data_IF_694447073849
#
_entry.id   IF_694447073849
#
_cell.length_a   1.000
_cell.length_b   1.000
_cell.length_c   1.000
_cell.angle_alpha   90.00
_cell.angle_beta   90.00
_cell.angle_gamma   90.00
#
_symmetry.space_group_name_H-M   'P 1'
#
loop_
_entity.id
_entity.type
_entity.pdbx_description
1 polymer ?
#
# COMPACT_ATOMS: atom_id res chain seq x y z
N UNK A 1 -5.54 4.87 3.28
CA UNK A 1 -5.63 3.79 2.71
C UNK A 1 -7.39 4.14 2.12
N UNK A 2 -7.60 3.73 0.40
CA UNK A 2 -9.26 3.34 0.45
C UNK A 2 -9.48 2.28 0.09
N UNK A 3 -11.10 1.93 0.34
CA UNK A 3 -11.74 1.33 0.48
C UNK A 3 -13.02 1.24 -0.17
N UNK A 4 -13.18 0.12 -1.80
CA UNK A 4 -14.30 0.52 -2.17
C UNK A 4 -15.40 -0.51 -1.90
N UNK A 5 -16.95 0.19 -1.46
CA UNK A 5 -18.44 -0.15 -1.71
C UNK A 5 -19.43 0.40 -2.19
N UNK A 6 -20.12 -0.42 -2.27
CA UNK A 6 -21.33 -0.30 -2.55
C UNK A 6 -22.40 0.24 -1.65
N UNK A 7 -23.09 0.95 -1.45
CA UNK A 7 -24.13 1.47 -0.58
C UNK A 7 -25.12 0.25 0.27
N UNK A 8 -25.07 -0.02 1.20
CA UNK A 8 -25.51 -1.71 2.56
C UNK A 8 -24.58 -2.09 2.54
N UNK A 9 -22.94 -2.60 1.71
CA UNK A 9 -22.30 -3.34 1.75
C UNK A 9 -21.84 -3.49 3.54
N UNK A 10 -21.56 -4.73 3.95
CA UNK A 10 -21.11 -4.40 5.38
C UNK A 10 -19.28 -4.85 5.07
N UNK A 11 -18.75 -3.71 5.18
CA UNK A 11 -17.08 -4.06 4.75
C UNK A 11 -16.19 -4.29 6.29
N UNK A 12 -15.49 -4.87 5.73
CA UNK A 12 -14.68 -5.41 7.09
C UNK A 12 -13.09 -5.65 6.80
N UNK A 13 -11.97 -5.38 7.76
CA UNK A 13 -10.77 -5.64 7.78
C UNK A 13 -10.02 -6.26 8.86
N UNK A 14 -9.12 -6.98 9.27
CA UNK A 14 -8.14 -6.39 10.72
C UNK A 14 -7.24 -5.87 10.54
N UNK A 15 -7.25 -5.05 11.70
CA UNK A 15 -6.09 -4.28 11.65
C UNK A 15 -5.37 -4.76 13.06
N UNK A 16 -3.98 -4.53 13.49
CA UNK A 16 -2.89 -4.67 14.49
C UNK A 16 -1.92 -3.73 14.93
N UNK A 17 -0.87 -3.53 15.46
CA UNK A 17 0.02 -2.95 15.41
C UNK A 17 1.16 -3.82 16.30
N UNK A 18 2.18 -3.48 15.89
CA UNK A 18 3.40 -4.18 16.48
C UNK A 18 4.64 -3.06 16.86
N UNK A 19 5.00 -3.77 17.76
CA UNK A 19 6.28 -3.00 18.81
C UNK A 19 7.48 -2.99 17.07
N UNK A 20 8.15 -1.67 17.43
CA UNK A 20 9.81 -1.10 16.41
C UNK A 20 9.94 -0.86 17.53
N UNK A 21 11.46 -2.13 17.74
CA UNK A 21 12.38 -1.45 18.44
C UNK A 21 12.08 -1.40 20.14
N UNK A 22 12.29 0.42 20.39
CA UNK A 22 12.02 0.44 22.35
C UNK A 22 11.17 1.70 21.78
N UNK A 23 10.01 2.04 20.36
CA UNK A 23 9.09 2.56 20.38
C UNK A 23 8.02 2.58 21.92
N UNK A 24 7.35 3.62 21.82
CA UNK A 24 6.10 3.50 23.08
C UNK A 24 5.06 2.58 22.71
N UNK A 25 4.48 1.81 23.44
CA UNK A 25 3.57 0.96 23.19
C UNK A 25 2.28 2.40 22.68
N UNK A 26 1.71 2.02 21.98
CA UNK A 26 0.34 3.25 21.33
C UNK A 26 -0.74 2.54 21.04
N UNK A 27 -2.06 2.91 21.07
CA UNK A 27 -3.17 1.65 20.18
C UNK A 27 -2.81 3.09 19.14
N UNK A 28 -3.51 2.31 18.00
CA UNK A 28 -4.05 3.05 16.43
C UNK A 28 -5.52 3.57 16.49
N UNK A 29 -5.87 4.86 16.71
CA UNK A 29 -6.60 5.57 16.53
C UNK A 29 -7.14 5.37 14.60
N UNK A 30 -8.49 4.72 14.18
CA UNK A 30 -8.67 4.11 13.24
C UNK A 30 -10.29 5.41 12.67
N UNK A 31 -10.05 6.11 11.64
CA UNK A 31 -10.65 6.75 11.30
C UNK A 31 -11.49 6.29 9.72
N UNK A 32 -12.69 6.45 9.27
CA UNK A 32 -13.27 5.78 8.01
C UNK A 32 -14.10 7.06 7.70
N UNK A 33 -14.06 8.22 6.57
CA UNK A 33 -14.68 8.23 5.99
C UNK A 33 -14.95 8.32 4.69
N UNK A 34 -16.12 8.52 4.42
CA UNK A 34 -17.71 8.31 3.30
C UNK A 34 -17.17 8.77 2.58
N UNK A 35 -17.32 8.72 0.80
CA UNK A 35 -17.00 9.78 0.09
C UNK A 35 -17.48 11.39 -0.18
N UNK A 36 -18.87 11.10 0.76
CA UNK A 36 -19.06 12.30 1.01
C UNK A 36 -18.67 13.21 2.06
N UNK A 37 -17.62 12.90 2.55
CA UNK A 37 -16.58 13.70 3.81
C UNK A 37 -17.33 13.47 5.05
N UNK A 38 -18.08 12.65 5.16
CA UNK A 38 -19.04 12.02 6.45
C UNK A 38 -18.45 10.88 7.00
N UNK A 39 -17.77 10.88 8.64
CA UNK A 39 -16.75 10.20 9.15
C UNK A 39 -18.03 9.15 9.75
N UNK A 40 -17.99 7.77 9.28
CA UNK A 40 -18.55 6.85 9.54
C UNK A 40 -17.92 5.58 10.58
N UNK A 41 -17.22 6.09 10.89
CA UNK A 41 -16.51 5.12 12.22
C UNK A 41 -15.57 5.78 12.32
N UNK A 42 -15.02 5.75 13.90
CA UNK A 42 -14.25 6.19 14.61
C UNK A 42 -13.71 5.13 15.65
N UNK A 43 -12.48 3.94 15.52
CA UNK A 43 -11.92 3.25 16.06
C UNK A 43 -11.05 3.25 16.87
N UNK A 44 -10.75 2.49 17.91
CA UNK A 44 -9.29 2.50 18.18
C UNK A 44 -8.82 0.90 18.28
N UNK A 45 -7.82 0.27 17.82
CA UNK A 45 -7.04 -0.57 17.64
C UNK A 45 -5.84 -0.89 19.15
N UNK A 46 -6.36 -1.56 20.33
CA UNK A 46 -5.29 -1.76 20.94
C UNK A 46 -3.97 -2.02 20.51
N UNK A 47 -3.11 -2.03 21.50
CA UNK A 47 -1.58 -2.15 21.40
C UNK A 47 -1.35 -3.17 20.99
N UNK A 48 -0.80 -4.15 19.89
CA UNK A 48 -0.42 -6.06 19.82
C UNK A 48 -2.08 -6.75 19.73
N UNK A 49 -3.24 -5.83 19.38
CA UNK A 49 -4.09 -6.72 19.77
C UNK A 49 -4.85 -7.07 18.32
N UNK A 50 -4.73 -8.02 17.80
CA UNK A 50 -5.70 -7.97 16.21
C UNK A 50 -6.70 -7.53 16.47
N UNK A 51 -7.21 -6.46 15.60
CA UNK A 51 -9.11 -5.73 16.25
C UNK A 51 -9.36 -6.19 14.58
N UNK A 52 -10.80 -6.56 14.41
CA UNK A 52 -11.56 -6.32 13.46
C UNK A 52 -12.25 -4.88 13.64
N UNK A 53 -12.28 -4.48 12.33
CA UNK A 53 -12.71 -3.53 11.81
C UNK A 53 -13.70 -3.45 11.37
N UNK A 54 -15.20 -2.97 11.21
CA UNK A 54 -15.92 -3.31 10.53
C UNK A 54 -17.35 -1.60 10.11
N UNK A 55 -17.77 -1.68 9.16
CA UNK A 55 -19.10 -0.44 8.99
C UNK A 55 -19.87 -1.00 7.83
N UNK A 56 -20.92 -0.51 7.74
CA UNK A 56 -22.09 -0.52 6.87
C UNK A 56 -21.75 0.61 6.07
N UNK A 57 -21.69 0.32 4.57
CA UNK A 57 -21.41 1.74 3.76
C UNK A 57 -22.49 1.96 3.51
N UNK A 58 -22.42 3.78 4.13
CA UNK A 58 -24.25 4.67 4.09
C UNK A 58 -24.15 5.18 2.57
N UNK A 59 -22.99 4.93 1.64
CA UNK A 59 -23.42 5.32 0.44
C UNK A 59 -21.80 4.56 -0.45
N UNK A 60 -22.29 4.52 -1.81
CA UNK A 60 -21.18 4.18 -3.02
C UNK A 60 -20.33 4.98 -3.30
N UNK A 61 -18.88 4.48 -2.61
CA UNK A 61 -17.93 4.85 -3.73
C UNK A 61 -16.59 4.68 -2.71
N UNK A 62 -15.54 5.68 -2.58
CA UNK A 62 -14.08 4.82 -2.37
C UNK A 62 -14.01 5.70 -0.66
N UNK A 63 -14.35 4.70 0.22
CA UNK A 63 -14.31 5.46 1.24
C UNK A 63 -12.55 5.35 1.80
N UNK A 64 -12.31 6.70 2.61
CA UNK A 64 -10.76 7.02 3.06
C UNK A 64 -11.10 6.52 4.80
N UNK A 65 -9.86 5.52 4.81
CA UNK A 65 -9.69 4.81 5.94
C UNK A 65 -8.22 5.31 6.81
N UNK A 66 -7.67 6.61 7.41
CA UNK A 66 -6.68 7.14 7.90
C UNK A 66 -6.01 6.00 9.51
N UNK A 67 -5.39 5.32 9.60
CA UNK A 67 -4.49 4.50 10.56
C UNK A 67 -3.36 5.24 10.74
N UNK A 68 -2.97 5.54 12.21
CA UNK A 68 -1.79 6.01 12.77
C UNK A 68 -1.30 4.90 13.77
N UNK A 69 -0.21 4.38 13.35
CA UNK A 69 0.88 3.32 14.48
C UNK A 69 1.32 4.32 15.07
N UNK A 70 1.51 5.73 15.09
CA UNK A 70 2.82 6.42 15.30
C UNK A 70 4.00 5.71 14.93
N UNK A 71 4.95 5.52 16.25
CA UNK A 71 6.39 4.84 15.18
C UNK A 71 6.53 3.20 15.48
N UNK A 72 5.13 2.63 15.25
CA UNK A 72 5.22 1.63 15.52
C UNK A 72 4.50 0.82 14.16
N UNK A 73 4.98 -0.65 13.61
CA UNK A 73 4.10 -1.45 12.50
C UNK A 73 3.02 -1.27 12.67
N UNK A 74 1.62 -0.96 11.30
CA UNK A 74 0.69 -1.21 11.35
C UNK A 74 0.36 -2.81 10.26
N UNK A 75 -0.38 -3.82 10.22
CA UNK A 75 -0.76 -5.04 9.57
C UNK A 75 -2.15 -4.41 9.64
N UNK A 76 -2.55 -4.66 8.39
CA UNK A 76 -3.37 -4.46 7.42
C UNK A 76 -3.87 -5.91 6.76
N UNK A 77 -5.25 -6.21 7.48
CA UNK A 77 -5.05 -7.98 6.63
C UNK A 77 -6.89 -8.36 6.54
N UNK A 78 -7.43 -9.16 5.80
CA UNK A 78 -8.59 -10.00 5.63
C UNK A 78 -9.63 -9.03 5.24
N UNK A 79 -9.25 -8.14 4.39
CA UNK A 79 -10.15 -7.36 3.16
C UNK A 79 -11.33 -7.94 2.65
N UNK A 80 -12.70 -7.34 3.03
CA UNK A 80 -13.70 -7.99 2.54
C UNK A 80 -13.96 -7.12 1.14
N UNK A 81 -13.44 -6.22 1.00
CA UNK A 81 -13.91 -5.04 -0.62
C UNK A 81 -12.36 -4.79 -0.87
N UNK A 82 -12.32 -4.14 -2.52
CA UNK A 82 -11.65 -3.69 -2.96
C UNK A 82 -10.48 -2.98 -2.09
N UNK A 83 -9.12 -2.56 -2.09
CA UNK A 83 -8.47 -1.74 -1.35
C UNK A 83 -7.43 -1.34 -2.17
N UNK A 84 -7.14 -0.13 -1.62
CA UNK A 84 -5.59 0.50 -2.28
C UNK A 84 -5.05 0.99 -0.75
N UNK A 85 -3.62 1.12 -0.89
CA UNK A 85 -2.60 1.85 -0.33
C UNK A 85 -2.14 3.18 -0.88
N UNK A 86 -1.78 4.33 0.05
CA UNK A 86 -1.60 5.42 -0.21
C UNK A 86 -0.90 6.10 0.77
N UNK A 87 0.10 7.01 0.48
CA UNK A 87 0.95 7.63 1.71
C UNK A 87 -0.21 9.18 1.43
N UNK A 88 0.32 9.92 2.33
CA UNK A 88 0.22 11.34 2.46
C UNK A 88 0.84 12.19 1.69
N UNK A 89 2.24 12.06 1.28
CA UNK A 89 3.05 12.82 0.18
C UNK A 89 2.67 11.59 -1.24
N UNK A 90 2.38 10.70 -1.46
CA UNK A 90 2.14 9.54 -2.79
C UNK A 90 3.00 8.40 -2.31
N UNK A 91 3.77 8.97 -1.51
CA UNK A 91 4.72 7.64 -1.03
C UNK A 91 4.38 6.21 0.10
N UNK A 92 3.87 5.25 0.06
CA UNK A 92 3.56 4.18 0.65
C UNK A 92 4.77 4.15 1.58
N UNK A 93 5.20 3.79 2.62
CA UNK A 93 5.90 2.72 3.87
C UNK A 93 6.15 1.86 4.06
N UNK A 94 6.84 0.97 3.92
CA UNK A 94 6.77 -0.43 4.07
C UNK A 94 7.85 -0.62 4.99
N UNK A 95 7.41 -1.73 6.21
CA UNK A 95 8.55 -1.94 6.83
C UNK A 95 8.71 -3.66 7.05
N UNK A 96 9.85 -4.06 6.65
CA UNK A 96 10.17 -5.78 6.28
C UNK A 96 8.81 -6.36 5.20
N UNK A 97 8.49 -5.81 4.45
CA UNK A 97 7.29 -6.50 3.94
C UNK A 97 7.94 -7.12 2.50
N UNK A 98 7.73 -8.24 2.64
CA UNK A 98 8.03 -9.47 1.66
C UNK A 98 6.46 -9.75 1.16
N UNK A 99 6.26 -9.54 -0.47
CA UNK A 99 5.29 -9.42 -1.17
C UNK A 99 5.33 -9.26 -2.57
N UNK A 100 3.69 -8.84 -2.92
CA UNK A 100 3.64 -8.48 -4.25
C UNK A 100 3.00 -7.43 -3.93
N UNK A 101 2.67 -6.10 -4.71
CA UNK A 101 2.27 -4.89 -4.79
C UNK A 101 1.18 -4.52 -5.79
N UNK A 102 0.26 -5.02 -6.18
CA UNK A 102 -0.22 -4.49 -7.53
C UNK A 102 -0.53 -3.36 -7.77
N UNK A 103 -1.07 -2.26 -9.35
CA UNK A 103 -1.27 -1.09 -9.28
C UNK A 103 -1.61 -0.99 -10.57
N UNK A 104 -2.05 -0.45 -10.74
CA UNK A 104 -3.17 -0.09 -12.36
C UNK A 104 -2.43 1.31 -13.18
N UNK A 105 -2.00 0.73 -14.12
CA UNK A 105 -1.93 1.97 -15.58
C UNK A 105 -2.67 2.07 -16.15
N UNK A 106 -3.05 3.63 -16.01
CA UNK A 106 -4.27 4.04 -16.70
C UNK A 106 -4.61 3.80 -18.13
N UNK A 107 -5.70 3.72 -18.84
CA UNK A 107 -5.48 3.74 -20.21
C UNK A 107 -5.24 4.83 -20.78
N UNK A 108 -4.50 4.83 -22.52
CA UNK A 108 -3.94 6.30 -22.78
C UNK A 108 -2.26 6.82 -21.73
N UNK A 109 -2.11 5.80 -20.72
CA UNK A 109 -0.33 6.09 -20.19
C UNK A 109 0.45 5.52 -21.14
N UNK A 110 1.50 6.21 -21.10
CA UNK A 110 2.78 5.93 -22.29
C UNK A 110 4.05 5.70 -21.49
N UNK A 111 4.08 6.58 -20.34
CA UNK A 111 4.89 6.70 -19.62
C UNK A 111 4.83 6.53 -17.97
N UNK A 112 5.94 6.02 -16.96
CA UNK A 112 5.34 5.83 -15.70
C UNK A 112 6.71 5.49 -14.76
N UNK A 113 6.60 5.58 -13.55
CA UNK A 113 8.04 5.29 -12.91
C UNK A 113 7.22 4.61 -11.22
N UNK A 114 8.02 3.55 -11.07
CA UNK A 114 8.07 3.24 -9.75
C UNK A 114 9.17 3.74 -8.93
N UNK A 115 9.74 4.24 -7.80
CA UNK A 115 10.31 5.06 -7.66
C UNK A 115 10.58 4.50 -6.09
N UNK A 116 11.99 4.05 -5.74
CA UNK A 116 12.11 3.55 -4.27
C UNK A 116 13.23 3.99 -3.93
N UNK A 117 13.10 3.63 -2.16
CA UNK A 117 14.46 4.06 -1.40
C UNK A 117 14.32 3.38 0.00
N UNK A 118 15.30 3.39 0.46
CA UNK A 118 15.77 2.87 1.95
C UNK A 118 14.99 4.03 2.63
N UNK A 119 14.86 3.91 3.93
CA UNK A 119 14.73 5.40 4.73
C UNK A 119 15.81 5.62 5.68
N UNK A 120 16.74 4.58 6.27
CA UNK A 120 17.64 5.17 6.99
C UNK A 120 18.81 4.48 6.04
N UNK A 121 20.48 4.66 6.97
CA UNK A 121 21.59 4.40 6.01
C UNK A 121 21.99 3.11 6.22
N UNK A 122 22.28 2.17 5.46
CA UNK A 122 22.05 0.88 4.90
C UNK A 122 21.01 -0.12 5.19
N UNK A 123 19.21 0.49 4.96
CA UNK A 123 18.47 -0.08 4.61
C UNK A 123 18.30 0.03 3.35
N UNK A 124 17.31 -1.25 3.20
CA UNK A 124 17.29 -1.34 1.66
C UNK A 124 16.34 -2.74 1.68
N UNK A 125 15.43 -3.10 -0.13
CA UNK A 125 14.73 -3.55 -0.22
C UNK A 125 15.19 -4.64 -1.66
N UNK A 126 14.74 -5.95 -1.84
CA UNK A 126 15.10 -6.49 -3.32
C UNK A 126 13.73 -6.15 -3.91
N UNK A 127 13.97 -5.60 -5.21
CA UNK A 127 12.60 -5.06 -5.84
C UNK A 127 12.37 -5.55 -7.52
N UNK A 128 11.51 -6.46 -7.20
CA UNK A 128 11.58 -7.21 -9.42
C UNK A 128 9.75 -6.23 -9.46
N UNK A 129 10.22 -5.29 -10.61
CA UNK A 129 8.67 -5.14 -11.10
C UNK A 129 8.43 -5.90 -12.24
N UNK A 130 6.90 -6.32 -12.36
CA UNK A 130 6.35 -7.19 -13.58
C UNK A 130 5.39 -6.65 -14.12
N UNK A 131 5.41 -7.00 -15.50
CA UNK A 131 4.30 -6.21 -16.36
C UNK A 131 3.08 -7.51 -16.60
N UNK A 132 2.01 -7.14 -17.01
CA UNK A 132 0.57 -7.68 -16.96
C UNK A 132 0.80 -9.02 -17.63
N UNK A 133 1.19 -9.20 -18.12
CA UNK A 133 1.89 -10.86 -18.59
C UNK A 133 2.55 -11.69 -17.94
N UNK A 134 3.17 -11.41 -16.25
CA UNK A 134 4.00 -11.83 -15.44
C UNK A 134 5.10 -11.66 -15.88
N UNK A 135 5.68 -11.48 -17.22
CA UNK A 135 7.18 -11.51 -17.74
C UNK A 135 7.94 -10.06 -16.66
N UNK A 136 9.20 -10.27 -16.08
CA UNK A 136 10.13 -9.18 -15.52
C UNK A 136 10.57 -8.18 -16.01
N UNK A 137 10.15 -7.13 -15.90
CA UNK A 137 10.39 -5.56 -16.44
C UNK A 137 12.05 -5.45 -15.96
N UNK A 138 12.37 -5.11 -14.95
CA UNK A 138 13.34 -5.65 -14.01
C UNK A 138 13.54 -5.60 -12.89
N UNK A 139 14.88 -5.62 -11.97
CA UNK A 139 15.09 -6.12 -10.60
C UNK A 139 15.96 -5.21 -10.31
N UNK A 140 16.13 -4.91 -8.93
CA UNK A 140 17.22 -4.26 -8.44
C UNK A 140 17.27 -4.79 -6.89
N UNK A 141 18.63 -4.52 -6.96
CA UNK A 141 18.57 -5.02 -5.09
C UNK A 141 19.43 -4.75 -4.20
N UNK A 142 19.37 -3.87 -2.99
CA UNK A 142 20.33 -3.43 -1.84
C UNK A 142 20.00 -1.89 -1.86
N UNK A 143 18.47 -1.39 -2.56
CA UNK A 143 18.25 -0.25 -2.45
C UNK A 143 18.12 0.69 -1.67
N UNK A 144 19.51 0.95 -0.37
CA UNK A 144 19.65 1.70 0.51
C UNK A 144 19.60 3.61 -0.27
N UNK A 145 19.66 4.08 -1.74
CA UNK A 145 20.13 4.80 -2.65
C UNK A 145 18.13 5.00 -3.43
N UNK A 146 17.51 5.86 -3.67
CA UNK A 146 16.32 6.00 -4.75
C UNK A 146 16.87 5.78 -5.67
N UNK A 147 15.82 5.04 -5.91
CA UNK A 147 16.06 4.26 -7.46
C UNK A 147 14.30 4.73 -7.86
N UNK A 148 14.36 4.29 -9.65
CA UNK A 148 13.28 4.48 -10.22
C UNK A 148 13.54 3.55 -11.33
N UNK A 149 12.25 2.60 -11.48
CA UNK A 149 12.07 1.89 -12.86
C UNK A 149 11.33 3.14 -13.78
N UNK A 150 12.01 3.24 -14.20
CA UNK A 150 11.26 4.11 -15.97
C UNK A 150 11.11 3.30 -16.60
N UNK A 151 9.45 3.60 -17.12
CA UNK A 151 8.25 2.59 -18.06
C UNK A 151 7.82 3.18 -19.05
N UNK A 152 8.31 3.37 -20.91
CA UNK A 152 7.95 3.94 -21.51
C UNK A 152 7.58 2.81 -21.92
N UNK A 153 6.15 2.77 -22.33
CA UNK A 153 5.34 2.21 -23.16
C UNK A 153 5.26 2.01 -24.71
N UNK A 154 5.60 1.15 -25.42
CA UNK A 154 5.72 1.21 -27.08
C UNK A 154 4.27 1.88 -27.54
N UNK A 155 3.18 1.61 -26.97
CA UNK A 155 2.39 1.66 -27.24
C UNK A 155 1.14 2.24 -26.05
N UNK A 156 0.36 3.01 -26.22
CA UNK A 156 -0.67 3.82 -24.97
C UNK A 156 -0.88 2.20 -23.91
N UNK A 157 -1.01 2.28 -22.90
CA UNK A 157 -1.45 1.37 -22.16
C UNK A 157 -3.50 0.90 -22.52
N UNK A 158 -3.59 0.08 -22.59
CA UNK A 158 -4.99 -0.16 -22.54
C UNK A 158 -5.91 -0.23 -21.34
N UNK A 159 -5.25 0.00 -20.00
CA UNK A 159 -5.76 0.20 -18.76
C UNK A 159 -5.21 -1.45 -17.73
N UNK A 160 -3.98 -1.49 -17.93
CA UNK A 160 -3.48 -2.92 -17.55
C UNK A 160 -2.91 -2.58 -15.47
N UNK A 161 -2.78 -3.85 -14.86
CA UNK A 161 -2.10 -4.09 -13.56
C UNK A 161 -0.74 -4.67 -14.05
N UNK A 162 0.07 -3.48 -13.40
CA UNK A 162 1.46 -4.15 -13.25
C UNK A 162 1.34 -5.00 -11.27
N UNK A 163 3.02 -5.33 -11.20
CA UNK A 163 3.31 -5.86 -10.28
C UNK A 163 4.50 -5.24 -9.82
N UNK A 164 4.71 -5.10 -8.46
CA UNK A 164 5.60 -4.91 -7.48
C UNK A 164 6.25 -6.04 -6.39
N UNK A 165 6.94 -6.66 -6.66
CA UNK A 165 7.64 -7.98 -5.87
C UNK A 165 8.60 -7.09 -5.40
N UNK A 166 8.55 -7.25 -3.93
CA UNK A 166 9.71 -7.01 -2.85
C UNK A 166 9.77 -7.93 -2.04
N UNK A 167 10.83 -7.98 -1.41
CA UNK A 167 11.77 -9.11 -0.71
C UNK A 167 12.97 -8.65 0.07
N UNK A 168 13.12 -9.75 0.61
CA UNK A 168 14.58 -9.43 1.48
C UNK A 168 15.87 -8.69 0.90
N UNK A 169 16.44 -7.71 0.81
CA UNK A 169 17.55 -7.20 0.13
C UNK A 169 19.26 -8.40 0.37
N UNK A 170 19.69 -8.60 -0.29
CA UNK A 170 20.92 -9.47 -0.50
C UNK A 170 22.19 -8.91 0.89
N UNK A 171 22.21 -7.79 0.81
CA UNK A 171 23.54 -7.08 1.90
C UNK A 171 23.10 -5.98 2.03
N UNK A 172 21.84 -5.21 2.59
CA UNK A 172 21.24 -4.28 3.16
C UNK A 172 20.33 -4.88 4.26
N UNK A 173 20.41 -3.85 5.51
CA UNK A 173 19.36 -4.37 6.71
C UNK A 173 17.87 -4.12 5.60
N UNK A 174 17.17 -5.14 6.18
CA UNK A 174 15.89 -4.64 6.06
C UNK A 174 14.92 -4.13 6.97
N UNK A 175 14.58 -3.36 6.72
CA UNK A 175 13.39 -2.56 7.46
C UNK A 175 13.12 -1.64 6.90
N UNK A 176 12.74 -0.31 6.72
CA UNK A 176 12.29 0.30 6.17
C UNK A 176 12.25 1.05 4.80
N UNK A 177 11.66 0.61 3.92
CA UNK A 177 11.35 1.23 2.53
C UNK A 177 10.27 1.95 2.07
N UNK A 178 10.39 2.74 1.10
CA UNK A 178 9.00 3.82 0.06
C UNK A 178 8.80 3.20 -1.05
N UNK A 179 7.70 2.79 -1.35
CA UNK A 179 7.51 3.25 -3.24
C UNK A 179 6.20 4.42 -3.39
N UNK A 180 6.44 4.55 -4.81
CA UNK A 180 5.99 5.57 -5.30
C UNK A 180 6.14 5.91 -6.63
N UNK A 181 4.15 5.83 -6.97
CA UNK A 181 4.14 5.71 -8.00
C UNK A 181 4.34 6.92 -9.14
N UNK A 182 4.76 7.37 -10.08
CA UNK A 182 5.18 8.87 -10.61
C UNK A 182 4.29 8.25 -12.31
N UNK A 183 3.03 9.15 -12.22
CA UNK A 183 2.39 9.23 -13.51
C UNK A 183 1.63 8.67 -13.75
N UNK A 184 0.95 8.10 -12.96
CA UNK A 184 -0.35 6.80 -12.63
C UNK A 184 -0.91 7.48 -10.76
N UNK A 185 -1.94 7.03 -11.05
CA UNK A 185 -2.48 6.93 -9.77
C UNK A 185 -1.46 6.67 -8.48
N UNK A 186 -1.32 7.36 -7.18
CA UNK A 186 -0.13 6.65 -6.04
C UNK A 186 -1.02 5.59 -4.98
N UNK A 187 -1.76 4.46 -6.03
CA UNK A 187 -2.54 3.28 -5.33
C UNK A 187 -1.70 1.93 -5.58
N UNK A 188 -1.52 1.42 -4.31
CA UNK A 188 -0.73 -0.08 -4.32
C UNK A 188 -1.78 -0.75 -3.45
N UNK A 189 -1.90 -2.12 -3.96
CA UNK A 189 -2.95 -2.89 -3.65
C UNK A 189 -1.97 -3.97 -2.93
N UNK A 190 -1.87 -4.37 -2.05
CA UNK A 190 -0.95 -6.02 -1.14
C UNK A 190 -1.93 -7.19 -1.99
N UNK A 191 -0.91 -8.21 -1.58
CA UNK A 191 -1.06 -9.63 -2.39
C UNK A 191 -2.10 -9.88 -1.22
N UNK A 192 -3.58 -10.30 -1.65
CA UNK A 192 -4.27 -10.88 -1.19
C UNK A 192 -5.66 -10.01 -1.06
N UNK A 193 -5.54 -8.48 -1.41
CA UNK A 193 -6.53 -7.85 -0.78
C UNK A 193 -7.30 -8.21 -2.92
N UNK A 194 -8.07 -7.49 -3.18
CA UNK A 194 -8.85 -6.97 -4.33
C UNK A 194 -8.52 -5.55 -4.67
N UNK A 195 -7.84 -5.47 -5.70
CA UNK A 195 -7.39 -4.50 -6.68
C UNK A 195 -8.33 -3.66 -6.88
N UNK A 196 -8.52 -1.96 -6.31
CA UNK A 196 -9.38 -1.22 -6.64
C UNK A 196 -8.32 -0.26 -7.73
N UNK A 197 -9.49 -0.18 -8.89
CA UNK A 197 -9.01 0.46 -9.98
C UNK A 197 -10.44 1.72 -10.24
#
# INVERSE_FOLDING_TARGET
FFVYAEAGDEVSFAAETQQVGNYAAAEMPVTVTAPSGEVVLEETVPFEEPTQISFTAPETGAYLVTADGGGNKMRLSDWSHPMALTGAGNEVRFMQYAGELSFYVPKGATLFGVRMWGEGVGEGVKATLMRPNGEVFGTTDNLVQTYQFEVELAEPSEGEVWALRTEQPGNAAWEDFYVDLRGIPPLLTPSGARLLV
#
